data_IF_754415473989
#
_entry.id   IF_754415473989
#
_cell.length_a   1.000
_cell.length_b   1.000
_cell.length_c   1.000
_cell.angle_alpha   90.00
_cell.angle_beta   90.00
_cell.angle_gamma   90.00
#
_symmetry.space_group_name_H-M   'P 1'
#
loop_
_entity.id
_entity.type
_entity.pdbx_description
1 polymer ?
#
# COMPACT_ATOMS: atom_id res chain seq x y z
N UNK A 1 14.30 25.42 -3.59
CA UNK A 1 14.03 24.03 -4.06
C UNK A 1 14.70 23.22 -2.75
N UNK A 2 15.48 23.57 -1.88
CA UNK A 2 15.89 22.93 -0.95
C UNK A 2 14.92 22.21 0.04
N UNK A 3 13.98 23.32 0.30
CA UNK A 3 12.72 22.90 1.46
C UNK A 3 11.84 22.35 0.32
N UNK A 4 11.48 22.34 -0.90
CA UNK A 4 10.47 21.66 -1.32
C UNK A 4 10.96 19.94 -1.34
N UNK A 5 12.13 19.62 -1.42
CA UNK A 5 13.18 18.68 -1.24
C UNK A 5 12.69 17.47 0.20
N UNK A 6 13.02 18.64 1.47
CA UNK A 6 13.26 18.52 2.73
C UNK A 6 11.49 18.17 2.87
N UNK A 7 10.60 19.01 2.89
CA UNK A 7 8.99 18.58 3.09
C UNK A 7 8.80 17.29 2.08
N UNK A 8 9.10 16.82 0.94
CA UNK A 8 8.74 15.52 0.30
C UNK A 8 9.49 14.53 1.30
N UNK A 9 11.11 14.78 1.51
CA UNK A 9 11.59 13.36 2.06
C UNK A 9 10.45 13.11 3.64
N UNK A 10 9.89 14.64 4.03
CA UNK A 10 9.15 14.38 5.49
C UNK A 10 7.64 13.64 5.13
N UNK A 11 7.02 14.03 4.13
CA UNK A 11 5.79 13.45 3.82
C UNK A 11 6.20 11.93 2.78
N UNK A 12 6.63 11.45 2.46
CA UNK A 12 7.24 10.08 2.44
C UNK A 12 7.71 9.27 3.51
N UNK A 13 8.67 10.00 4.25
CA UNK A 13 8.83 9.35 5.80
C UNK A 13 7.50 8.89 6.11
N UNK A 14 6.39 9.83 6.23
CA UNK A 14 4.97 9.49 7.30
C UNK A 14 4.46 9.06 6.40
N UNK A 15 4.06 8.86 4.87
CA UNK A 15 3.56 8.15 4.60
C UNK A 15 4.05 6.39 4.99
N UNK A 16 5.30 6.02 4.57
CA UNK A 16 5.76 5.12 4.71
C UNK A 16 5.69 4.56 6.51
N UNK A 17 6.24 4.73 7.43
CA UNK A 17 5.71 4.83 8.61
C UNK A 17 4.40 4.32 8.94
N UNK A 18 3.27 5.39 8.17
CA UNK A 18 1.90 5.39 8.60
C UNK A 18 1.31 4.09 8.15
N UNK A 19 1.86 3.70 6.46
CA UNK A 19 1.51 2.54 5.92
C UNK A 19 2.13 1.52 6.43
N UNK A 20 3.29 1.36 7.30
CA UNK A 20 3.59 0.25 7.82
C UNK A 20 2.54 -0.38 9.15
N UNK A 21 2.18 0.92 9.87
CA UNK A 21 1.83 0.61 11.06
C UNK A 21 0.35 0.23 10.67
N UNK A 22 -0.40 0.67 9.53
CA UNK A 22 -1.46 -0.17 9.35
C UNK A 22 -1.74 -1.61 8.75
N UNK A 23 -0.65 -1.71 7.98
CA UNK A 23 0.08 -3.55 7.88
C UNK A 23 -0.31 -4.28 9.06
N UNK A 24 1.18 -3.62 10.54
CA UNK A 24 0.73 -4.29 11.48
C UNK A 24 -0.93 -4.54 12.16
N UNK A 25 -1.86 -3.31 11.99
CA UNK A 25 -3.04 -3.49 12.63
C UNK A 25 -3.93 -4.57 11.84
N UNK A 26 -3.51 -4.79 10.29
CA UNK A 26 -3.95 -6.08 9.23
C UNK A 26 -3.67 -7.13 9.99
N UNK A 27 -2.24 -7.34 10.13
CA UNK A 27 -1.89 -8.35 10.80
C UNK A 27 -2.26 -9.25 12.17
N UNK A 28 -2.58 -7.92 13.18
CA UNK A 28 -3.55 -8.08 14.13
C UNK A 28 -5.00 -8.35 14.24
N UNK A 29 -5.65 -8.06 13.22
CA UNK A 29 -7.19 -8.24 12.96
C UNK A 29 -7.54 -9.81 12.47
N UNK A 30 -6.18 -10.39 11.67
CA UNK A 30 -6.48 -10.91 10.47
C UNK A 30 -5.26 -12.01 10.86
N UNK A 31 -5.07 -12.71 11.90
CA UNK A 31 -3.74 -13.72 12.10
C UNK A 31 -3.25 -14.57 11.22
N UNK A 32 -4.36 -15.59 10.50
CA UNK A 32 -4.28 -15.73 9.59
C UNK A 32 -3.72 -15.72 8.24
N UNK A 33 -3.37 -13.88 7.93
CA UNK A 33 -2.85 -13.60 6.38
C UNK A 33 -1.44 -13.66 6.43
N UNK A 34 -1.40 -14.64 5.81
CA UNK A 34 0.18 -14.65 5.41
C UNK A 34 1.14 -14.09 4.26
N UNK A 35 2.01 -13.71 4.86
CA UNK A 35 3.29 -12.70 3.99
C UNK A 35 2.86 -13.06 2.65
N UNK A 36 2.90 -13.83 1.79
CA UNK A 36 2.16 -14.07 0.51
C UNK A 36 1.10 -13.43 0.12
N UNK A 37 -0.20 -14.03 0.50
CA UNK A 37 -1.20 -13.32 0.43
C UNK A 37 -1.26 -11.75 0.50
N UNK A 38 -0.39 -11.35 1.53
CA UNK A 38 -0.63 -9.52 1.76
C UNK A 38 0.26 -8.74 0.06
N UNK A 39 1.38 -10.09 -0.02
CA UNK A 39 2.33 -9.88 -1.27
C UNK A 39 1.25 -9.74 -2.36
N UNK A 40 0.20 -10.33 -2.57
CA UNK A 40 -0.53 -10.11 -3.61
C UNK A 40 -1.24 -9.01 -3.98
N UNK A 41 -1.13 -8.15 -3.24
CA UNK A 41 -1.57 -6.61 -2.87
C UNK A 41 -0.42 -5.89 -4.11
N UNK A 42 -1.00 -5.71 -5.49
CA UNK A 42 -0.10 -4.64 -6.09
C UNK A 42 -1.01 -3.13 -6.22
N UNK A 43 -0.32 -2.47 -6.55
CA UNK A 43 -0.76 -0.89 -6.78
C UNK A 43 -1.39 -1.11 -8.12
N UNK A 44 -0.55 -1.72 -9.10
CA UNK A 44 -1.25 -1.81 -9.94
C UNK A 44 -2.15 -2.64 -10.52
N UNK A 45 -2.85 -3.65 -9.46
CA UNK A 45 -4.07 -4.53 -9.57
C UNK A 45 -5.18 -3.36 -9.51
N UNK A 46 -6.20 -3.72 -9.14
CA UNK A 46 -7.86 -3.42 -9.41
C UNK A 46 -8.54 -3.97 -8.84
N UNK A 47 -9.38 -3.69 -8.10
CA UNK A 47 -10.83 -4.53 -7.55
C UNK A 47 -11.81 -4.99 -8.53
N UNK A 48 -12.01 -6.09 -9.38
CA UNK A 48 -13.18 -5.96 -9.81
C UNK A 48 -13.79 -7.53 -8.91
N UNK A 49 -15.11 -7.05 -8.87
CA UNK A 49 -15.92 -8.43 -7.83
C UNK A 49 -15.47 -8.66 -6.44
N UNK A 50 -14.64 -7.73 -5.56
CA UNK A 50 -13.62 -9.06 -4.90
C UNK A 50 -12.41 -9.36 -4.88
N UNK A 51 -12.16 -9.59 -6.50
CA UNK A 51 -11.16 -10.27 -6.72
C UNK A 51 -10.22 -8.97 -7.04
N UNK A 52 -8.56 -9.20 -6.81
CA UNK A 52 -7.49 -8.68 -7.67
C UNK A 52 -7.45 -9.22 -9.07
N UNK A 53 -7.35 -8.20 -9.67
CA UNK A 53 -7.21 -8.01 -11.20
C UNK A 53 -6.35 -6.82 -11.63
N UNK A 54 -5.11 -7.46 -13.07
CA UNK A 54 -4.70 -5.94 -13.00
C UNK A 54 -5.11 -4.94 -13.79
N UNK A 55 -5.04 -4.15 -13.61
CA UNK A 55 -5.51 -2.62 -14.16
C UNK A 55 -5.47 -2.65 -15.87
N UNK A 56 -6.68 -2.13 -15.97
CA UNK A 56 -6.40 -1.55 -18.05
C UNK A 56 -7.18 -0.79 -18.18
N UNK A 57 -5.90 0.23 -18.68
CA UNK A 57 -6.36 1.81 -19.14
C UNK A 57 -7.50 1.89 -20.02
N UNK A 58 -8.55 2.49 -19.41
CA UNK A 58 -9.41 3.45 -20.69
C UNK A 58 -8.91 3.08 -22.28
N UNK A 59 -9.64 3.13 -23.26
CA UNK A 59 -9.16 3.36 -24.48
C UNK A 59 -9.85 4.75 -24.82
#
# INVERSE_FOLDING_TARGET
>A
ESDVTELQLYAANQYDEGFSFAIEQVKLLFPDLDAKRLGEADAMNQIIDGKLVPYIPPQ
#
